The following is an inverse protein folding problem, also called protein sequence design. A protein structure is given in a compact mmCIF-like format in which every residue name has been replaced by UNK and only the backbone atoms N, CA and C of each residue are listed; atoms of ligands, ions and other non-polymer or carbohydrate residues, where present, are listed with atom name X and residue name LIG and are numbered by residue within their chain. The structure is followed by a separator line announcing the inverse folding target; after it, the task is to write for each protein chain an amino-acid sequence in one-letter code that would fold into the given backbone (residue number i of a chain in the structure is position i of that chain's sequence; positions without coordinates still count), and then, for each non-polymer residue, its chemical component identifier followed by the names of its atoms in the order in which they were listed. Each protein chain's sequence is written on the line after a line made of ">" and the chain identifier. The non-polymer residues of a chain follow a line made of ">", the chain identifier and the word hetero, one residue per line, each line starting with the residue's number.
data_IF_778241206223
#
_entry.id   IF_778241206223
#
_cell.length_a   1.000
_cell.length_b   1.000
_cell.length_c   1.000
_cell.angle_alpha   90.00
_cell.angle_beta   90.00
_cell.angle_gamma   90.00
#
_symmetry.space_group_name_H-M   'P 1'
#
loop_
_entity.id
_entity.type
_entity.pdbx_description
1 polymer ?
#
# COMPACT_ATOMS: atom_id res chain seq x y z
N UNK A 1 25.76 -46.39 -1.65
CA UNK A 1 25.71 -44.89 -1.34
C UNK A 1 24.40 -44.03 -1.95
N UNK A 2 23.19 -43.31 -1.47
CA UNK A 2 22.35 -42.88 -1.97
C UNK A 2 22.29 -40.89 -1.88
N UNK A 3 23.24 -40.67 -2.95
CA UNK A 3 23.62 -39.01 -3.54
C UNK A 3 22.01 -38.52 -3.65
N UNK A 4 21.44 -37.67 -2.56
CA UNK A 4 20.30 -36.75 -3.23
C UNK A 4 20.41 -35.97 -4.48
N UNK A 5 19.87 -35.32 -5.05
CA UNK A 5 20.25 -34.50 -6.85
C UNK A 5 20.72 -33.27 -6.23
N UNK A 6 20.88 -32.77 -5.37
CA UNK A 6 21.54 -31.47 -4.85
C UNK A 6 22.81 -31.39 -4.69
N UNK A 7 23.78 -33.27 -4.75
CA UNK A 7 25.29 -33.37 -4.25
C UNK A 7 25.74 -32.43 -3.45
N UNK A 8 25.21 -32.23 -2.38
CA UNK A 8 25.65 -31.65 -0.83
C UNK A 8 26.02 -32.67 0.03
N UNK A 9 27.33 -32.99 0.21
CA UNK A 9 27.60 -33.63 1.56
C UNK A 9 27.59 -33.25 2.73
N UNK A 10 26.25 -33.57 3.34
CA UNK A 10 26.30 -33.34 5.06
C UNK A 10 27.89 -33.31 5.78
N UNK A 11 28.50 -34.23 5.37
CA UNK A 11 29.94 -33.93 6.12
C UNK A 11 30.45 -32.59 6.21
N UNK A 12 30.36 -32.02 5.17
CA UNK A 12 30.93 -30.59 5.14
C UNK A 12 30.00 -29.22 6.14
N UNK A 13 28.87 -29.52 6.17
CA UNK A 13 28.45 -29.03 7.10
C UNK A 13 29.08 -28.58 8.67
N UNK A 14 29.80 -29.57 8.78
CA UNK A 14 30.30 -29.74 10.37
C UNK A 14 31.95 -29.09 10.46
N UNK A 15 32.21 -28.51 9.34
CA UNK A 15 33.77 -28.35 9.47
C UNK A 15 34.40 -27.15 9.75
N UNK A 16 33.37 -25.88 9.68
CA UNK A 16 33.81 -24.88 9.87
C UNK A 16 32.86 -24.36 11.74
N UNK A 17 33.41 -24.39 12.77
CA UNK A 17 32.81 -23.42 13.73
C UNK A 17 32.13 -22.08 13.01
N UNK A 18 33.02 -21.29 12.54
CA UNK A 18 32.62 -19.98 12.02
C UNK A 18 31.44 -19.82 11.35
N UNK A 19 31.59 -20.98 9.95
CA UNK A 19 30.53 -21.04 9.15
C UNK A 19 29.20 -21.49 9.66
N UNK A 20 28.97 -22.39 10.77
CA UNK A 20 28.37 -22.60 11.49
C UNK A 20 27.21 -21.75 12.64
N UNK A 21 28.18 -20.76 13.26
CA UNK A 21 27.91 -19.30 14.10
C UNK A 21 27.60 -18.24 12.71
N UNK A 22 27.96 -18.07 11.62
CA UNK A 22 27.38 -17.44 10.64
C UNK A 22 26.00 -17.64 10.00
N UNK A 23 26.08 -19.04 9.54
CA UNK A 23 24.52 -19.69 9.31
C UNK A 23 23.48 -19.60 10.16
N UNK A 24 24.00 -19.89 11.51
CA UNK A 24 22.73 -19.25 13.02
C UNK A 24 22.88 -17.89 13.26
N UNK A 25 23.66 -17.15 13.07
CA UNK A 25 23.41 -15.60 12.84
C UNK A 25 22.10 -15.18 11.62
N UNK A 26 22.60 -15.88 10.23
CA UNK A 26 21.58 -15.76 9.37
C UNK A 26 20.23 -16.06 9.20
N UNK A 27 19.62 -17.13 10.22
CA UNK A 27 18.97 -18.01 10.79
C UNK A 27 17.76 -17.02 11.40
N UNK A 28 18.78 -16.39 12.91
CA UNK A 28 18.29 -15.29 13.12
C UNK A 28 17.52 -14.17 12.62
N UNK A 29 18.79 -13.68 11.71
CA UNK A 29 18.18 -13.08 10.30
C UNK A 29 16.70 -12.78 9.74
N UNK A 30 15.82 -14.38 9.79
CA UNK A 30 15.17 -14.38 8.48
C UNK A 30 13.92 -13.94 9.58
N UNK A 31 14.31 -13.53 11.13
CA UNK A 31 13.36 -12.64 11.94
C UNK A 31 12.89 -11.22 11.49
N UNK A 32 14.28 -10.38 11.36
CA UNK A 32 13.98 -8.97 10.99
C UNK A 32 13.62 -9.20 9.17
N UNK A 33 14.11 -9.89 8.83
CA UNK A 33 13.52 -9.75 7.30
C UNK A 33 11.54 -10.21 7.07
N UNK A 34 11.46 -11.02 7.77
CA UNK A 34 10.03 -11.10 7.80
C UNK A 34 9.29 -10.14 8.35
N UNK A 35 9.65 -9.40 9.68
CA UNK A 35 9.21 -8.31 10.05
C UNK A 35 9.34 -6.92 8.94
N UNK A 36 10.44 -6.60 8.04
CA UNK A 36 10.51 -5.48 7.51
C UNK A 36 9.82 -6.27 6.19
N UNK A 37 9.41 -7.30 5.33
CA UNK A 37 8.21 -7.73 4.59
C UNK A 37 6.85 -7.73 5.50
N UNK A 38 6.46 -7.91 6.08
CA UNK A 38 5.08 -7.69 6.89
C UNK A 38 4.91 -6.27 7.44
N UNK A 39 5.80 -5.28 7.76
CA UNK A 39 5.72 -3.95 7.84
C UNK A 39 5.70 -3.06 6.14
N UNK A 40 6.14 -3.77 5.20
CA UNK A 40 6.12 -3.43 4.07
C UNK A 40 4.71 -3.76 3.44
N UNK A 41 4.30 -4.83 3.55
CA UNK A 41 2.45 -5.63 2.93
C UNK A 41 1.62 -4.32 4.51
N UNK A 42 1.69 -4.30 5.32
CA UNK A 42 1.15 -3.64 5.69
C UNK A 42 0.88 -1.97 5.71
N UNK A 43 2.40 -1.01 5.05
CA UNK A 43 1.89 0.21 4.63
C UNK A 43 1.08 0.16 3.16
N UNK A 44 1.51 -1.26 2.34
CA UNK A 44 0.69 -1.50 1.34
C UNK A 44 -0.64 -1.43 1.31
N UNK A 45 -1.36 -1.91 2.10
CA UNK A 45 -2.31 -2.07 2.90
C UNK A 45 -3.11 -0.88 3.41
N UNK A 46 -2.49 -0.14 4.12
CA UNK A 46 -2.93 1.11 4.37
C UNK A 46 -3.23 2.04 3.17
N UNK A 47 -2.21 2.03 2.33
CA UNK A 47 -2.17 3.04 0.90
C UNK A 47 -3.31 2.02 0.23
N UNK A 48 -3.61 1.15 0.18
CA UNK A 48 -4.63 0.45 -1.08
C UNK A 48 -6.33 0.88 -0.24
N UNK A 49 -6.34 1.39 1.12
CA UNK A 49 -7.57 1.78 1.77
C UNK A 49 -7.70 2.73 1.51
N UNK A 50 -6.80 3.82 1.85
CA UNK A 50 -6.77 5.25 1.16
C UNK A 50 -7.38 5.53 -0.56
N UNK A 51 -6.77 4.59 -1.05
CA UNK A 51 -7.26 4.84 -2.69
C UNK A 51 -8.67 3.95 -3.02
N UNK A 52 -9.43 3.22 -1.95
CA UNK A 52 -10.30 3.24 -2.23
C UNK A 52 -11.53 3.78 -2.00
N UNK A 53 -10.92 4.46 -0.76
CA UNK A 53 -11.77 5.42 -0.07
C UNK A 53 -11.68 6.62 -0.81
N UNK A 54 -10.35 6.91 -1.91
CA UNK A 54 -11.09 7.68 -2.72
C UNK A 54 -11.69 7.68 -4.01
N UNK A 55 -11.46 6.11 -4.47
CA UNK A 55 -12.16 5.72 -5.47
C UNK A 55 -13.83 5.76 -5.26
N UNK A 56 -14.25 5.31 -4.18
CA UNK A 56 -15.50 5.55 -3.21
C UNK A 56 -15.78 6.96 -3.75
N UNK A 57 -15.36 8.20 -2.86
CA UNK A 57 -15.78 9.34 -2.97
C UNK A 57 -16.03 9.85 -4.85
N UNK A 58 -15.47 9.48 -5.43
CA UNK A 58 -15.33 9.75 -6.59
C UNK A 58 -16.31 8.87 -7.49
N UNK A 59 -16.75 7.73 -7.14
CA UNK A 59 -18.09 7.19 -7.48
C UNK A 59 -19.50 7.77 -7.32
N UNK A 60 -19.78 8.31 -6.16
CA UNK A 60 -20.52 9.08 -5.26
C UNK A 60 -20.49 10.18 -5.65
N UNK A 61 -19.69 11.13 -6.66
CA UNK A 61 -19.59 12.11 -6.93
C UNK A 61 -19.86 12.02 -8.54
N UNK A 62 -20.17 10.69 -9.01
CA UNK A 62 -20.62 10.75 -10.66
C UNK A 62 -21.81 10.06 -10.36
N UNK A 63 -22.41 9.36 -9.37
CA UNK A 63 -23.84 9.45 -8.91
C UNK A 63 -24.59 10.58 -8.78
N UNK A 64 -23.99 11.53 -7.95
CA UNK A 64 -24.60 12.67 -7.62
C UNK A 64 -24.38 13.83 -9.32
N UNK A 65 -23.49 13.49 -10.31
CA UNK A 65 -23.73 13.82 -11.69
C UNK A 65 -24.92 13.67 -12.14
N UNK A 66 -25.05 12.38 -12.03
CA UNK A 66 -26.52 11.31 -13.11
C UNK A 66 -27.66 12.24 -12.41
N UNK A 67 -27.90 11.96 -11.05
CA UNK A 67 -28.98 12.63 -10.32
C UNK A 67 -28.77 14.68 -11.18
N UNK A 68 -27.93 15.16 -11.10
CA UNK A 68 -28.27 16.71 -11.46
C UNK A 68 -28.45 16.36 -13.04
N UNK A 69 -28.33 15.18 -13.51
CA UNK A 69 -28.78 15.53 -15.45
C UNK A 69 -30.28 15.05 -15.64
N UNK A 70 -30.34 14.24 -14.41
CA UNK A 70 -31.68 13.50 -14.72
C UNK A 70 -32.79 13.73 -13.74
N UNK A 71 -32.43 14.88 -13.12
CA UNK A 71 -33.56 15.28 -12.07
C UNK A 71 -34.85 15.36 -13.10
N UNK A 72 -36.53 15.24 -12.86
CA UNK A 72 -37.71 15.40 -14.00
C UNK A 72 -37.76 17.50 -13.71
N UNK A 73 -37.25 17.95 -13.63
CA UNK A 73 -37.72 19.63 -13.60
C UNK A 73 -36.46 19.77 -14.52
N UNK A 74 -37.32 20.93 -15.43
CA UNK A 74 -36.48 21.68 -16.28
C UNK A 74 -35.50 22.92 -15.63
N UNK A 75 -33.89 22.06 -15.88
CA UNK A 75 -33.22 22.59 -15.04
C UNK A 75 -32.74 23.90 -16.19
N UNK A 76 -31.94 24.85 -15.15
CA UNK A 76 -31.53 26.20 -15.85
C UNK A 76 -29.67 25.78 -16.37
N UNK A 77 -28.92 26.01 -16.97
CA UNK A 77 -27.95 25.79 -17.49
C UNK A 77 -26.97 26.04 -16.30
N UNK A 78 -27.64 27.20 -15.77
CA UNK A 78 -26.80 27.57 -14.49
C UNK A 78 -26.56 26.52 -13.61
N UNK A 79 -27.97 25.75 -13.17
CA UNK A 79 -27.94 25.34 -12.18
C UNK A 79 -27.11 23.85 -12.43
N UNK A 80 -27.08 23.42 -14.05
CA UNK A 80 -26.56 22.12 -14.28
C UNK A 80 -24.58 22.66 -14.35
N UNK A 81 -24.17 23.92 -14.49
CA UNK A 81 -22.83 24.60 -14.28
C UNK A 81 -22.51 24.33 -12.37
N UNK A 82 -23.10 25.00 -11.81
CA UNK A 82 -23.10 25.05 -10.44
C UNK A 82 -22.83 23.93 -9.47
N UNK A 83 -23.75 22.91 -10.46
CA UNK A 83 -23.51 21.17 -9.97
C UNK A 83 -22.45 20.75 -10.29
N UNK A 84 -21.97 21.22 -11.62
CA UNK A 84 -20.74 19.93 -12.22
C UNK A 84 -19.76 21.05 -11.48
N UNK A 85 -19.50 22.64 -10.92
CA UNK A 85 -18.51 22.92 -10.47
C UNK A 85 -18.37 22.31 -8.92
N UNK A 86 -19.41 22.27 -8.30
CA UNK A 86 -19.20 21.42 -6.96
C UNK A 86 -18.51 20.36 -6.69
N UNK A 87 -19.00 19.41 -7.72
CA UNK A 87 -18.66 18.00 -8.00
C UNK A 87 -17.00 17.91 -8.21
N UNK A 88 -16.57 19.15 -9.47
CA UNK A 88 -15.40 19.03 -9.57
C UNK A 88 -14.63 19.28 -8.14
N UNK A 89 -15.18 20.49 -7.35
CA UNK A 89 -14.44 20.83 -6.53
C UNK A 89 -14.46 19.60 -5.33
N UNK A 90 -15.24 19.09 -5.10
CA UNK A 90 -15.55 17.79 -4.56
C UNK A 90 -13.74 16.67 -4.62
N UNK A 91 -14.36 16.50 -5.80
CA UNK A 91 -13.29 15.55 -6.40
C UNK A 91 -11.45 15.92 -6.11
N UNK A 92 -11.92 17.79 -6.47
CA UNK A 92 -10.30 18.06 -6.32
C UNK A 92 -9.73 18.13 -4.72
N UNK A 93 -10.59 18.25 -3.70
CA UNK A 93 -10.71 18.26 -2.66
C UNK A 93 -10.08 16.73 -1.91
N UNK A 94 -10.77 15.60 -2.25
CA UNK A 94 -10.42 14.45 -2.83
C UNK A 94 -9.16 13.88 -2.93
N UNK A 95 -9.20 14.46 -4.11
CA UNK A 95 -7.25 14.12 -4.41
C UNK A 95 -5.99 15.07 -3.60
N UNK A 96 -6.48 16.13 -3.37
CA UNK A 96 -5.50 16.82 -2.63
C UNK A 96 -5.18 16.15 -1.21
N UNK A 97 -6.50 15.86 -0.20
CA UNK A 97 -6.16 14.93 0.59
C UNK A 97 -5.08 13.62 0.35
N UNK A 98 -5.78 13.11 -0.73
CA UNK A 98 -4.75 11.71 -1.17
C UNK A 98 -3.07 12.19 -1.50
N UNK A 99 -2.85 12.91 -2.02
CA UNK A 99 -1.30 13.89 -2.22
C UNK A 99 -1.08 14.11 -1.24
N UNK A 100 -1.64 15.31 -0.23
CA UNK A 100 -0.86 14.96 1.54
C UNK A 100 -0.53 13.49 1.86
N UNK A 101 -1.84 12.79 1.88
CA UNK A 101 -1.66 11.15 2.38
C UNK A 101 -0.43 10.50 1.77
N UNK A 102 -0.31 10.36 0.62
CA UNK A 102 0.68 10.04 -0.23
C UNK A 102 1.77 10.10 0.23
N UNK A 103 2.18 11.84 0.16
CA UNK A 103 3.52 12.24 0.65
C UNK A 103 4.16 12.19 2.43
N UNK A 104 2.87 11.63 3.30
CA UNK A 104 3.17 11.04 4.54
C UNK A 104 3.87 10.07 4.59
N UNK A 105 3.12 8.89 3.91
CA UNK A 105 3.21 7.46 3.80
C UNK A 105 4.71 6.86 3.63
N UNK A 106 5.63 8.02 2.44
CA UNK A 106 7.05 7.62 2.39
C UNK A 106 7.73 8.04 3.52
N UNK A 107 7.51 8.40 4.65
CA UNK A 107 8.13 8.97 6.13
C UNK A 107 7.70 8.13 6.75
N UNK A 108 6.27 7.66 7.15
CA UNK A 108 5.76 6.65 8.33
C UNK A 108 6.50 5.82 8.08
N UNK A 109 6.60 4.87 6.49
CA UNK A 109 6.89 3.52 6.28
C UNK A 109 8.76 3.96 6.15
N UNK A 110 9.57 4.78 6.22
CA UNK A 110 10.64 4.84 6.67
C UNK A 110 10.72 4.67 8.57
N UNK A 111 10.18 5.18 9.23
CA UNK A 111 9.96 5.39 10.49
C UNK A 111 9.74 4.15 10.89
N UNK A 112 8.86 3.40 10.44
CA UNK A 112 8.51 1.97 11.27
C UNK A 112 9.64 0.82 10.59
N UNK A 113 10.03 1.26 9.65
CA UNK A 113 11.56 0.41 9.61
C UNK A 113 12.79 0.91 10.02
N UNK A 114 12.59 1.73 10.80
CA UNK A 114 13.71 2.27 11.77
C UNK A 114 13.72 1.66 13.19
N UNK A 115 12.31 1.32 13.70
CA UNK A 115 11.93 1.03 14.93
C UNK A 115 11.75 -0.24 14.64
N UNK A 116 11.91 -1.13 13.61
CA UNK A 116 11.75 -2.50 13.66
C UNK A 116 13.39 -3.16 13.29
N UNK A 117 14.87 -2.38 13.26
CA UNK A 117 15.87 -2.76 13.15
C UNK A 117 16.47 -2.26 13.77
#
# INVERSE_FOLDING_TARGET
>A
MKTNPFGMDLGMMNANPMLAWWQQQWMKGVNPMARMQAAWIESLAEAMEFEAQFLKAVAESGQQMTECLNNEEPRTPQDVHACYQKLVQQVTDAQQKRMEHAARLSHDFRKRLWEEI
#
